data_IF_862503014654
#
_entry.id   IF_862503014654
#
_cell.length_a   1.000
_cell.length_b   1.000
_cell.length_c   1.000
_cell.angle_alpha   90.00
_cell.angle_beta   90.00
_cell.angle_gamma   90.00
#
_symmetry.space_group_name_H-M   'P 1'
#
loop_
_entity.id
_entity.type
_entity.pdbx_description
1 polymer ?
#
# COMPACT_ATOMS: atom_id res chain seq x y z
N UNK A 1 4.76 -8.80 -19.51
CA UNK A 1 4.20 -8.05 -18.99
C UNK A 1 4.81 -6.94 -19.37
N UNK A 2 3.53 -6.25 -19.68
CA UNK A 2 4.47 -4.38 -20.12
C UNK A 2 3.86 -3.61 -19.15
N UNK A 3 4.60 -3.05 -18.45
CA UNK A 3 4.90 -2.19 -17.39
C UNK A 3 4.95 -0.84 -17.72
N UNK A 4 3.49 0.48 -17.11
CA UNK A 4 4.10 1.71 -17.50
C UNK A 4 5.48 2.34 -17.37
N UNK A 5 6.50 3.22 -18.42
CA UNK A 5 8.10 3.36 -18.50
C UNK A 5 7.60 4.41 -17.20
N UNK A 6 7.04 5.18 -16.45
CA UNK A 6 6.92 6.24 -15.89
C UNK A 6 6.83 5.39 -14.69
N UNK A 7 6.18 4.24 -14.52
CA UNK A 7 6.08 3.45 -12.99
C UNK A 7 7.29 2.92 -12.77
N UNK A 8 7.79 1.85 -13.79
CA UNK A 8 9.75 1.98 -13.99
C UNK A 8 10.74 2.51 -13.39
N UNK A 9 10.63 3.40 -14.04
CA UNK A 9 11.06 4.92 -13.79
C UNK A 9 11.41 5.25 -12.14
N UNK A 10 9.94 5.86 -12.01
CA UNK A 10 9.90 6.46 -10.41
C UNK A 10 10.69 5.07 -9.49
N UNK A 11 10.14 3.94 -9.73
CA UNK A 11 11.21 3.03 -8.76
C UNK A 11 12.36 2.62 -8.64
N UNK A 12 12.91 2.88 -10.06
CA UNK A 12 14.44 2.77 -9.96
C UNK A 12 15.38 4.40 -9.65
N UNK A 13 14.33 5.20 -9.63
CA UNK A 13 14.82 6.70 -8.89
C UNK A 13 14.69 6.60 -7.71
N UNK A 14 13.99 5.88 -7.31
CA UNK A 14 13.66 5.64 -5.86
C UNK A 14 14.45 4.76 -5.22
N UNK A 15 14.50 3.44 -5.45
CA UNK A 15 15.46 2.07 -5.02
C UNK A 15 16.58 2.26 -5.61
N UNK A 16 16.92 2.79 -6.49
CA UNK A 16 18.38 2.33 -7.81
C UNK A 16 18.51 1.03 -7.80
N UNK A 17 19.57 0.20 -7.86
CA UNK A 17 19.46 -1.57 -8.32
C UNK A 17 18.58 -2.16 -7.51
N UNK A 18 18.16 -1.98 -6.73
CA UNK A 18 17.12 -2.55 -5.26
C UNK A 18 15.84 -2.20 -6.61
N UNK A 19 15.53 -1.35 -6.93
CA UNK A 19 14.23 -0.75 -7.72
C UNK A 19 14.43 -1.97 -9.02
N UNK A 20 15.90 -2.13 -9.88
CA UNK A 20 16.01 -2.56 -11.12
C UNK A 20 15.46 -4.24 -10.98
N UNK A 21 16.24 -4.79 -9.58
CA UNK A 21 15.54 -5.94 -9.26
C UNK A 21 14.73 -6.14 -8.37
N UNK A 22 13.79 -5.88 -8.25
CA UNK A 22 12.58 -5.73 -7.74
C UNK A 22 11.85 -5.89 -8.99
N UNK A 23 11.76 -4.63 -9.74
CA UNK A 23 10.72 -5.01 -11.29
C UNK A 23 11.20 -6.06 -12.29
N UNK A 24 12.35 -6.51 -12.25
CA UNK A 24 12.60 -7.60 -12.78
C UNK A 24 11.80 -9.23 -12.62
N UNK A 25 11.74 -9.21 -11.24
CA UNK A 25 11.69 -10.42 -10.13
C UNK A 25 9.55 -10.46 -10.04
N UNK A 26 9.21 -8.85 -10.77
CA UNK A 26 7.76 -8.56 -10.02
C UNK A 26 6.99 -9.69 -10.95
N UNK A 27 7.17 -10.05 -12.38
CA UNK A 27 6.13 -10.84 -12.63
C UNK A 27 6.15 -12.01 -12.66
N UNK A 28 7.41 -12.89 -11.85
CA UNK A 28 7.40 -14.05 -11.29
C UNK A 28 6.52 -13.78 -9.35
N UNK A 29 6.64 -12.91 -8.86
CA UNK A 29 5.95 -12.52 -7.52
C UNK A 29 4.36 -12.67 -7.72
N UNK A 30 3.94 -11.65 -8.91
CA UNK A 30 2.60 -11.80 -9.37
C UNK A 30 1.90 -13.25 -9.35
N UNK A 31 2.69 -14.18 -9.75
CA UNK A 31 2.33 -15.17 -10.27
C UNK A 31 2.47 -15.87 -9.00
N UNK A 32 3.40 -16.25 -8.38
CA UNK A 32 2.99 -16.84 -6.49
C UNK A 32 2.27 -16.37 -6.06
N UNK A 33 2.00 -15.09 -6.02
CA UNK A 33 0.44 -14.50 -5.45
C UNK A 33 -0.67 -15.61 -5.77
N UNK A 34 -0.60 -15.24 -6.87
CA UNK A 34 -1.88 -15.77 -7.43
C UNK A 34 -1.84 -17.43 -7.28
N UNK A 35 -0.81 -18.23 -7.47
CA UNK A 35 -0.73 -19.25 -6.69
C UNK A 35 -0.86 -19.70 -5.40
N UNK A 36 -0.42 -18.66 -4.38
CA UNK A 36 -0.38 -18.61 -2.87
C UNK A 36 -2.05 -18.72 -2.35
N UNK A 37 -2.46 -17.47 -2.57
CA UNK A 37 -4.18 -17.33 -2.46
C UNK A 37 -5.00 -17.99 -3.30
N UNK A 38 -4.59 -18.17 -4.32
CA UNK A 38 -5.67 -18.96 -5.29
C UNK A 38 -6.90 -17.68 -6.09
N UNK A 39 -5.98 -16.54 -6.37
CA UNK A 39 -6.44 -15.22 -7.07
C UNK A 39 -5.74 -15.32 -8.52
N UNK A 40 -7.23 -14.66 -9.04
CA UNK A 40 -6.63 -14.80 -10.75
C UNK A 40 -6.89 -13.03 -10.84
N UNK A 41 -5.35 -12.43 -10.88
CA UNK A 41 -5.09 -10.98 -11.56
C UNK A 41 -6.02 -10.58 -12.34
N UNK A 42 -6.47 -9.53 -12.10
CA UNK A 42 -7.10 -8.28 -13.22
C UNK A 42 -5.51 -7.22 -13.78
N UNK A 43 -6.29 -6.28 -14.69
CA UNK A 43 -4.99 -5.46 -15.03
C UNK A 43 -5.00 -4.40 -14.14
N UNK A 44 -3.43 -3.68 -13.72
CA UNK A 44 -3.36 -2.95 -12.50
C UNK A 44 -4.01 -1.49 -12.47
N UNK A 45 -4.44 -0.91 -11.32
CA UNK A 45 -5.02 0.20 -10.87
C UNK A 45 -3.90 1.16 -11.82
N UNK A 46 -4.12 2.34 -12.06
CA UNK A 46 -2.93 3.13 -12.00
C UNK A 46 -2.03 3.31 -10.97
N UNK A 47 -0.78 3.13 -11.86
CA UNK A 47 0.56 2.82 -10.83
C UNK A 47 1.71 3.81 -10.38
N UNK A 48 2.27 3.97 -9.12
CA UNK A 48 3.02 4.91 -8.13
C UNK A 48 4.23 4.59 -8.22
N UNK A 49 4.49 3.85 -7.02
CA UNK A 49 5.25 3.36 -6.18
C UNK A 49 5.09 1.98 -5.95
N UNK A 50 4.17 1.84 -5.76
CA UNK A 50 3.65 -0.25 -5.96
C UNK A 50 2.78 -0.42 -6.81
N UNK A 51 3.38 -1.86 -7.34
CA UNK A 51 1.99 -2.58 -7.68
C UNK A 51 1.00 -3.08 -7.63
N UNK A 52 -0.04 -2.16 -7.54
CA UNK A 52 -1.23 -2.67 -7.22
C UNK A 52 -2.48 -2.81 -8.41
N UNK A 53 -3.55 -4.11 -8.04
CA UNK A 53 -4.01 -5.27 -9.27
C UNK A 53 -4.76 -5.29 -8.16
N UNK A 54 -6.54 -5.41 -9.03
CA UNK A 54 -7.87 -5.76 -8.32
C UNK A 54 -7.76 -7.41 -8.65
N UNK A 55 -8.36 -8.57 -8.08
CA UNK A 55 -8.22 -9.87 -8.34
C UNK A 55 -9.84 -10.34 -7.53
N UNK A 56 -9.82 -11.78 -8.75
CA UNK A 56 -10.62 -12.23 -7.91
C UNK A 56 -10.37 -13.57 -7.19
N UNK A 57 -11.17 -14.38 -6.16
CA UNK A 57 -10.76 -15.71 -5.66
C UNK A 57 -11.90 -16.56 -6.25
N UNK A 58 -11.38 -17.78 -6.30
CA UNK A 58 -11.69 -19.04 -6.50
C UNK A 58 -13.49 -19.23 -6.03
N UNK A 59 -13.46 -18.59 -4.84
CA UNK A 59 -15.18 -18.40 -4.37
C UNK A 59 -15.97 -16.87 -4.92
N UNK A 60 -15.53 -16.17 -5.81
CA UNK A 60 -15.99 -15.02 -6.51
C UNK A 60 -15.81 -13.84 -5.78
N UNK A 61 -14.87 -13.63 -4.53
CA UNK A 61 -14.80 -12.75 -3.82
C UNK A 61 -13.72 -11.93 -4.16
N UNK A 62 -14.00 -10.24 -3.99
CA UNK A 62 -13.05 -9.68 -5.14
C UNK A 62 -12.03 -9.23 -3.84
N UNK A 63 -10.73 -9.00 -3.90
CA UNK A 63 -9.53 -8.83 -3.52
C UNK A 63 -8.50 -7.54 -4.27
N UNK A 64 -7.72 -7.11 -3.34
CA UNK A 64 -6.75 -6.13 -4.37
C UNK A 64 -5.17 -6.71 -3.53
N UNK A 65 -5.04 -7.15 -4.73
CA UNK A 65 -3.06 -7.64 -4.08
C UNK A 65 -2.26 -6.08 -4.61
N UNK A 66 -1.23 -5.83 -3.35
CA UNK A 66 -0.36 -4.76 -3.31
C UNK A 66 0.99 -4.95 -3.16
N UNK A 67 1.76 -5.14 -3.97
CA UNK A 67 3.09 -5.15 -4.05
C UNK A 67 4.58 -3.75 -4.34
N UNK A 68 4.80 -4.62 -3.11
CA UNK A 68 5.63 -3.19 -2.66
C UNK A 68 7.26 -3.81 -2.70
N UNK A 69 7.94 -2.49 -2.61
CA UNK A 69 9.84 -3.72 -2.19
C UNK A 69 9.41 -3.07 -0.68
N UNK A 70 10.07 -4.54 -0.09
CA UNK A 70 10.35 -5.06 1.51
C UNK A 70 10.70 -3.67 1.97
N UNK A 71 10.07 -3.28 2.95
CA UNK A 71 10.98 -2.23 3.76
C UNK A 71 10.31 -2.14 4.91
N UNK A 72 10.85 -1.08 6.03
CA UNK A 72 10.10 -0.47 7.45
C UNK A 72 8.68 -0.43 7.45
N UNK A 73 8.10 0.44 6.27
CA UNK A 73 7.47 1.31 6.34
C UNK A 73 6.20 0.11 5.70
N UNK A 74 6.61 -0.59 4.48
CA UNK A 74 5.48 -1.83 4.14
C UNK A 74 5.38 -2.32 5.29
N UNK A 75 6.33 -2.81 6.76
CA UNK A 75 6.30 -3.47 7.46
C UNK A 75 4.92 -2.99 8.56
N UNK A 76 5.25 -1.88 8.79
CA UNK A 76 4.52 -1.19 9.42
C UNK A 76 2.83 -0.92 8.90
N UNK A 77 3.00 -0.93 7.52
CA UNK A 77 1.40 -0.52 7.04
C UNK A 77 0.94 -1.97 7.37
N UNK A 78 1.43 -3.09 7.44
CA UNK A 78 0.75 -4.62 7.50
C UNK A 78 0.39 -4.10 8.72
N UNK A 79 1.54 -4.00 10.04
CA UNK A 79 0.51 -3.39 11.56
C UNK A 79 -0.10 -3.14 11.63
N UNK A 80 0.01 -1.76 11.11
CA UNK A 80 -1.28 -0.63 11.07
C UNK A 80 -2.88 -1.51 10.89
N UNK A 81 -3.07 -1.76 8.88
CA UNK A 81 -3.87 -2.79 8.66
C UNK A 81 -4.42 -3.88 9.44
N UNK A 82 -3.56 -4.74 10.21
CA UNK A 82 -4.16 -5.16 11.18
C UNK A 82 -4.68 -4.71 12.45
N UNK A 83 -4.51 -3.06 12.85
CA UNK A 83 -4.84 -2.91 13.98
C UNK A 83 -6.09 -1.92 13.80
N UNK A 84 -6.17 -1.72 12.86
CA UNK A 84 -7.80 -0.87 11.97
C UNK A 84 -8.60 -2.37 11.86
N UNK A 85 -8.36 -3.27 11.03
CA UNK A 85 -8.94 -4.29 11.33
C UNK A 85 -10.50 -3.78 10.43
N UNK A 86 -10.44 -3.11 9.32
CA UNK A 86 -11.58 -2.75 8.81
C UNK A 86 -12.28 -1.46 9.04
N UNK A 87 -11.58 -1.26 10.23
CA UNK A 87 -12.27 0.38 10.92
C UNK A 87 -11.64 1.62 10.28
N UNK A 88 -12.25 2.24 9.52
CA UNK A 88 -12.15 3.26 8.46
C UNK A 88 -10.80 3.22 8.00
N UNK A 89 -10.56 1.80 7.28
CA UNK A 89 -9.26 1.11 6.50
C UNK A 89 -9.91 0.26 5.98
N UNK A 90 -8.89 -0.46 5.10
CA UNK A 90 -8.95 -1.92 4.12
C UNK A 90 -9.14 -2.68 4.77
N UNK A 91 -9.58 -3.98 5.89
CA UNK A 91 -8.81 -5.37 5.73
C UNK A 91 -7.64 -5.75 5.29
N UNK A 92 -7.19 -6.19 5.70
CA UNK A 92 -5.74 -7.30 5.63
C UNK A 92 -6.04 -8.67 5.55
N UNK A 93 -6.23 -8.60 4.96
CA UNK A 93 -6.99 -10.52 4.45
C UNK A 93 -5.41 -11.16 4.70
N UNK A 94 -4.68 -11.47 3.93
CA UNK A 94 -3.28 -11.91 4.04
C UNK A 94 -2.18 -11.22 3.76
N UNK A 95 -0.85 -11.81 4.42
CA UNK A 95 0.28 -10.69 3.88
C UNK A 95 1.72 -11.60 3.45
N UNK A 96 2.50 -11.22 3.01
CA UNK A 96 3.77 -11.80 3.10
C UNK A 96 4.59 -10.43 3.27
N UNK A 97 5.52 -10.08 4.25
CA UNK A 97 5.81 -8.61 4.34
C UNK A 97 7.21 -8.71 4.01
N UNK A 98 8.27 -10.32 3.79
CA UNK A 98 8.92 -10.68 3.07
C UNK A 98 9.61 -10.34 1.70
N UNK A 99 8.32 -10.38 1.10
CA UNK A 99 8.28 -10.83 -0.13
C UNK A 99 7.47 -9.41 -0.36
N UNK A 100 7.15 -8.33 0.79
CA UNK A 100 6.62 -7.21 0.32
C UNK A 100 5.19 -7.83 -0.57
N UNK A 101 4.39 -8.40 -0.26
CA UNK A 101 2.60 -8.94 -0.81
C UNK A 101 1.83 -8.92 0.98
N UNK A 102 0.63 -7.64 0.06
CA UNK A 102 -0.29 -7.34 0.78
C UNK A 102 -1.57 -8.33 -0.19
N UNK A 103 -2.31 -9.05 0.31
CA UNK A 103 -4.01 -8.86 -0.25
C UNK A 103 -5.11 -8.06 0.57
N UNK A 104 -5.70 -7.50 0.27
CA UNK A 104 -6.77 -6.41 0.84
C UNK A 104 -7.94 -6.65 0.60
N UNK A 105 -8.77 -6.36 0.85
CA UNK A 105 -10.25 -6.45 0.88
C UNK A 105 -10.63 -5.43 -0.38
N UNK A 106 -11.49 -5.49 -1.59
CA UNK A 106 -11.97 -4.89 -2.68
C UNK A 106 -13.10 -3.79 -1.87
N UNK A 107 -12.94 -2.86 -1.72
CA UNK A 107 -13.73 -1.46 -1.42
C UNK A 107 -14.71 -1.63 -2.81
N UNK A 108 -15.68 -1.22 -2.57
CA UNK A 108 -16.96 -0.85 -3.53
C UNK A 108 -17.77 -0.34 -2.75
N UNK A 109 -18.33 1.02 -3.42
CA UNK A 109 -18.36 1.48 -5.07
C UNK A 109 -16.27 2.16 -5.14
N UNK A 110 -15.66 1.87 -3.68
CA UNK A 110 -14.47 2.67 -4.05
C UNK A 110 -14.08 3.86 -4.64
N UNK A 111 -15.03 4.88 -4.83
CA UNK A 111 -14.72 6.09 -5.24
C UNK A 111 -14.28 7.42 -4.94
N UNK A 112 -12.81 7.59 -5.39
CA UNK A 112 -11.92 8.35 -4.77
C UNK A 112 -12.73 10.16 -4.04
N UNK A 113 -12.33 10.26 -2.86
CA UNK A 113 -12.79 11.75 -3.00
C UNK A 113 -12.01 12.72 -3.53
N UNK A 114 -10.48 12.54 -4.23
CA UNK A 114 -10.10 13.41 -5.46
C UNK A 114 -11.34 13.67 -6.45
N UNK A 115 -12.10 12.76 -6.45
CA UNK A 115 -13.39 12.93 -8.08
C UNK A 115 -14.32 14.34 -7.66
N UNK A 116 -14.16 14.61 -6.25
CA UNK A 116 -15.39 15.09 -5.65
C UNK A 116 -14.78 16.21 -6.44
N UNK A 117 -16.14 17.13 -6.52
CA UNK A 117 -15.72 18.51 -7.29
C UNK A 117 -15.71 19.57 -6.48
N UNK A 118 -16.65 19.54 -5.29
CA UNK A 118 -16.53 20.17 -3.71
C UNK A 118 -15.33 19.63 -3.18
N UNK A 119 -14.74 20.66 -2.79
CA UNK A 119 -13.81 20.29 -2.22
C UNK A 119 -14.04 20.58 0.05
N UNK A 120 -14.81 21.01 -0.25
CA UNK A 120 -15.02 21.35 1.48
C UNK A 120 -15.91 20.00 1.72
N UNK A 121 -16.91 19.66 0.89
CA UNK A 121 -17.35 18.52 1.09
C UNK A 121 -16.64 17.68 1.22
N UNK A 122 -15.51 17.23 0.40
CA UNK A 122 -14.29 16.45 0.04
C UNK A 122 -13.75 16.25 1.52
N UNK A 123 -13.14 17.54 2.54
CA UNK A 123 -12.33 17.71 3.54
C UNK A 123 -13.57 17.35 4.70
N UNK A 124 -15.07 17.74 4.94
CA UNK A 124 -15.82 17.38 5.98
C UNK A 124 -15.96 15.94 5.39
N UNK A 125 -16.11 14.82 4.49
CA UNK A 125 -15.83 13.53 4.85
C UNK A 125 -14.45 13.19 5.36
N UNK A 126 -13.65 13.75 5.06
CA UNK A 126 -11.89 12.79 5.62
C UNK A 126 -11.70 13.27 6.91
N UNK A 127 -12.29 14.38 7.43
CA UNK A 127 -12.35 15.56 8.84
C UNK A 127 -12.96 14.42 9.67
N UNK A 128 -14.46 13.74 9.07
CA UNK A 128 -15.25 13.20 9.48
C UNK A 128 -14.53 11.77 10.11
N UNK A 129 -14.13 10.88 9.17
CA UNK A 129 -13.70 9.50 9.20
C UNK A 129 -12.94 9.76 9.96
N UNK A 130 -11.35 10.75 10.65
CA UNK A 130 -10.31 10.69 11.38
C UNK A 130 -10.24 10.01 12.41
N UNK A 131 -11.84 10.12 13.70
CA UNK A 131 -12.04 9.56 14.52
C UNK A 131 -11.58 8.42 14.54
N UNK A 132 -12.56 7.86 13.95
CA UNK A 132 -12.16 6.05 13.64
C UNK A 132 -11.13 5.66 12.81
N UNK A 133 -10.64 6.11 12.56
CA UNK A 133 -8.94 5.66 12.22
C UNK A 133 -8.35 5.67 13.14
N UNK A 134 -8.14 6.60 14.11
CA UNK A 134 -7.49 6.26 15.87
C UNK A 134 -7.73 5.31 16.23
N UNK A 135 -6.34 4.34 16.22
CA UNK A 135 -6.14 3.36 17.30
C UNK A 135 -5.33 3.48 18.37
N UNK A 136 -5.54 3.33 19.45
CA UNK A 136 -4.40 2.87 20.18
C UNK A 136 -3.38 1.74 19.82
N UNK A 137 -1.70 2.17 20.22
CA UNK A 137 -0.93 1.10 19.56
C UNK A 137 -0.42 0.39 20.62
N UNK A 138 -0.07 -0.93 20.17
CA UNK A 138 0.49 -1.94 21.52
C UNK A 138 1.51 -0.95 22.48
N UNK A 139 1.65 -0.86 23.64
CA UNK A 139 2.84 -0.97 24.22
C UNK A 139 4.60 -1.21 23.53
N UNK A 140 4.70 -1.98 22.52
CA UNK A 140 5.37 -2.53 21.77
C UNK A 140 5.00 -2.48 20.85
N UNK A 141 5.93 -1.36 20.03
CA UNK A 141 5.54 -1.55 18.26
C UNK A 141 6.73 -1.28 17.60
N UNK A 142 6.72 -1.02 16.35
CA UNK A 142 7.22 -0.44 15.60
C UNK A 142 7.57 0.49 14.71
N UNK A 143 5.99 0.78 14.95
CA UNK A 143 5.57 2.07 14.51
C UNK A 143 6.96 3.69 14.81
N UNK A 144 6.75 4.44 13.24
CA UNK A 144 7.92 5.74 13.62
C UNK A 144 6.58 6.71 14.55
N UNK A 145 7.41 7.52 15.36
CA UNK A 145 6.78 8.57 15.75
C UNK A 145 7.04 10.07 15.13
N UNK A 146 6.29 11.04 15.39
CA UNK A 146 6.22 12.10 14.78
C UNK A 146 8.09 13.00 15.13
N UNK A 147 8.55 12.48 16.33
CA UNK A 147 9.43 12.70 16.39
C UNK A 147 10.75 11.73 15.63
N UNK A 148 10.39 10.63 15.37
CA UNK A 148 11.28 10.01 14.35
C UNK A 148 11.35 10.42 13.20
N UNK A 149 10.10 11.03 12.37
CA UNK A 149 10.29 11.90 11.44
C UNK A 149 11.00 12.82 11.42
N UNK A 150 10.95 14.09 12.61
CA UNK A 150 11.39 14.59 13.03
C UNK A 150 12.55 15.01 12.83
N UNK A 151 13.56 13.84 13.20
CA UNK A 151 14.90 13.62 12.47
C UNK A 151 15.35 13.48 11.18
N UNK A 152 14.70 13.71 10.80
CA UNK A 152 15.03 13.67 9.04
C UNK A 152 15.23 14.81 8.20
N UNK A 153 14.46 15.78 9.23
CA UNK A 153 14.75 17.52 8.97
C UNK A 153 15.68 17.95 9.64
N UNK A 154 16.33 17.28 10.49
CA UNK A 154 17.78 17.61 10.90
C UNK A 154 18.82 17.32 9.90
N UNK A 155 18.87 16.16 8.79
CA UNK A 155 19.74 16.25 7.84
C UNK A 155 19.23 17.38 6.86
N UNK A 156 18.31 17.91 6.89
CA UNK A 156 17.94 19.17 5.29
C UNK A 156 18.66 20.42 6.37
N UNK A 157 18.50 20.60 7.89
CA UNK A 157 19.25 21.61 8.22
C UNK A 157 20.90 21.80 8.06
N UNK A 158 21.50 20.48 7.63
CA UNK A 158 22.88 20.86 7.37
C UNK A 158 23.26 20.74 6.01
N UNK A 159 22.00 21.18 4.96
CA UNK A 159 22.32 21.32 3.80
C UNK A 159 21.68 22.66 3.36
N UNK A 160 21.01 23.18 3.99
CA UNK A 160 20.54 24.37 3.99
C UNK A 160 20.07 25.20 4.66
#
# INVERSE_FOLDING_TARGET
MELPSEFSRRIIDFAGDDGVAWLDALPARLKEAERMWGIALQPPFPLSYNYVAPGTRGDGSEVVLKVGIPNHELRTEIEALRLCDGRAAVRLLEADGDRGLLLLERIRPGTSLVELADDEQATAFAAGLMPDLWCPVPPRHSFPSVADWALGLRRLRTRY
#
